data_IF_006656805305
#
_entry.id   IF_006656805305
#
_cell.length_a   1.000
_cell.length_b   1.000
_cell.length_c   1.000
_cell.angle_alpha   90.00
_cell.angle_beta   90.00
_cell.angle_gamma   90.00
#
_symmetry.space_group_name_H-M   'P 1'
#
loop_
_entity.id
_entity.type
_entity.pdbx_description
1 polymer ?
#
# COMPACT_ATOMS: atom_id res chain seq x y z
N UNK A 1 -10.65 36.09 54.94
CA UNK A 1 -8.92 36.90 55.40
C UNK A 1 -8.52 36.71 54.21
N UNK A 2 -8.07 37.71 53.10
CA UNK A 2 -7.14 38.48 53.75
C UNK A 2 -6.03 37.57 52.68
N UNK A 3 -5.14 37.94 51.89
CA UNK A 3 -5.12 38.80 50.63
C UNK A 3 -4.65 37.91 49.13
N UNK A 4 -5.16 38.90 48.71
CA UNK A 4 -4.63 39.02 46.83
C UNK A 4 -3.58 40.17 46.84
N UNK A 5 -2.95 40.26 45.59
CA UNK A 5 -2.15 41.00 45.39
C UNK A 5 -0.40 41.05 45.41
N UNK A 6 -0.01 40.78 44.39
CA UNK A 6 0.19 41.88 43.48
C UNK A 6 1.54 41.53 42.40
N UNK A 7 0.94 41.79 40.95
CA UNK A 7 2.11 41.92 39.69
C UNK A 7 2.99 42.81 39.98
N UNK A 8 4.16 43.03 39.61
CA UNK A 8 4.66 45.08 39.08
C UNK A 8 4.59 44.88 37.51
N UNK A 9 4.00 45.56 37.08
CA UNK A 9 4.46 46.33 35.60
C UNK A 9 6.21 46.21 35.39
N UNK A 10 5.74 46.76 34.15
CA UNK A 10 6.85 47.41 33.73
C UNK A 10 8.25 47.22 33.52
N UNK A 11 8.86 47.64 32.25
CA UNK A 11 8.97 48.83 31.49
C UNK A 11 10.23 48.32 30.31
N UNK A 12 10.15 48.62 28.79
CA UNK A 12 11.52 49.27 28.48
C UNK A 12 12.21 47.83 27.77
N UNK A 13 12.47 47.89 26.43
CA UNK A 13 12.70 48.07 25.33
C UNK A 13 13.57 48.23 24.85
N UNK A 14 14.15 47.70 23.70
CA UNK A 14 15.22 47.82 23.28
C UNK A 14 15.07 47.77 21.77
N UNK A 15 14.90 48.85 21.00
CA UNK A 15 15.43 49.05 19.65
C UNK A 15 17.02 49.22 19.47
N UNK A 16 16.97 48.11 18.11
CA UNK A 16 18.50 48.69 17.46
C UNK A 16 18.44 47.63 16.81
N UNK A 17 17.63 47.70 15.08
CA UNK A 17 18.26 48.45 14.15
C UNK A 17 19.29 48.41 14.03
N UNK A 18 19.92 47.17 13.12
CA UNK A 18 21.55 47.69 12.59
C UNK A 18 21.50 47.22 11.09
N UNK A 19 20.79 48.46 10.06
CA UNK A 19 21.30 48.37 8.60
C UNK A 19 22.57 48.24 8.58
N UNK A 20 23.30 47.45 7.92
CA UNK A 20 24.59 47.96 7.27
C UNK A 20 24.25 48.18 5.68
N UNK A 21 24.53 49.52 5.38
CA UNK A 21 24.35 49.92 3.83
C UNK A 21 25.84 49.50 3.41
N UNK A 22 25.46 48.90 1.85
CA UNK A 22 26.35 48.79 1.03
C UNK A 22 27.85 49.71 0.60
N UNK A 23 28.91 49.30 0.88
CA UNK A 23 29.59 50.02 -0.86
C UNK A 23 29.82 49.57 -1.96
N UNK A 24 28.97 50.10 -2.86
CA UNK A 24 29.72 50.12 -4.16
C UNK A 24 30.87 49.61 -4.91
N UNK A 25 31.50 48.82 -5.53
CA UNK A 25 32.54 48.72 -6.69
C UNK A 25 31.86 48.17 -7.97
N UNK A 26 31.43 49.46 -8.40
CA UNK A 26 31.43 49.52 -10.32
C UNK A 26 33.30 48.85 -10.56
N UNK A 27 33.01 47.85 -11.21
CA UNK A 27 33.57 47.32 -12.49
C UNK A 27 32.81 47.03 -13.89
N UNK A 28 32.82 47.97 -15.07
CA UNK A 28 32.68 47.72 -15.97
C UNK A 28 33.64 47.03 -16.99
N UNK A 29 34.24 46.04 -17.62
CA UNK A 29 34.21 46.26 -19.28
C UNK A 29 34.21 44.40 -19.70
N UNK A 30 33.69 44.78 -20.55
CA UNK A 30 33.89 43.68 -22.08
C UNK A 30 32.78 42.51 -22.04
N UNK A 31 32.35 43.53 -23.26
CA UNK A 31 31.22 42.05 -23.94
C UNK A 31 32.09 40.91 -24.75
N UNK A 32 31.81 40.12 -24.58
CA UNK A 32 32.55 39.16 -25.50
C UNK A 32 30.89 38.43 -26.17
N UNK A 33 30.49 38.94 -27.12
CA UNK A 33 29.49 38.32 -28.07
C UNK A 33 30.24 37.46 -28.94
N UNK A 34 30.21 36.10 -28.10
CA UNK A 34 30.04 34.40 -28.82
C UNK A 34 28.39 34.27 -29.20
N UNK A 35 28.31 34.53 -30.44
CA UNK A 35 27.19 34.70 -31.25
C UNK A 35 27.73 33.63 -31.76
N UNK A 36 26.93 32.26 -32.57
CA UNK A 36 27.38 30.89 -32.45
C UNK A 36 26.27 30.07 -32.13
N UNK A 37 25.33 28.99 -33.04
CA UNK A 37 25.03 28.08 -32.73
C UNK A 37 23.40 28.01 -32.35
N UNK A 38 22.68 28.14 -32.98
CA UNK A 38 21.47 27.34 -33.02
C UNK A 38 20.45 27.15 -31.70
N UNK A 39 19.32 27.77 -32.34
CA UNK A 39 17.95 26.91 -31.43
C UNK A 39 18.24 25.73 -31.79
N UNK A 40 18.26 25.09 -31.18
CA UNK A 40 18.05 22.97 -31.20
C UNK A 40 16.85 23.07 -29.96
N UNK A 41 15.93 22.65 -30.05
CA UNK A 41 15.34 22.12 -28.87
C UNK A 41 15.72 20.85 -28.79
N UNK A 42 17.42 20.77 -27.65
CA UNK A 42 17.32 19.39 -27.47
C UNK A 42 16.51 18.99 -26.75
N UNK A 43 15.32 18.10 -27.05
CA UNK A 43 14.42 17.19 -26.53
C UNK A 43 15.38 16.62 -26.47
N UNK A 44 15.93 16.69 -24.30
CA UNK A 44 16.28 15.47 -23.43
C UNK A 44 16.23 14.30 -24.02
N UNK A 45 17.18 13.04 -24.15
CA UNK A 45 16.73 12.01 -24.35
C UNK A 45 15.43 11.33 -23.37
N UNK A 46 14.53 11.06 -23.95
CA UNK A 46 13.44 10.54 -22.96
C UNK A 46 13.56 9.85 -21.96
N UNK A 47 13.15 10.35 -20.86
CA UNK A 47 13.16 9.40 -19.70
C UNK A 47 11.82 9.62 -19.06
N UNK A 48 11.55 8.35 -18.95
CA UNK A 48 10.11 7.98 -17.64
C UNK A 48 10.37 7.96 -16.40
N UNK A 49 9.65 8.44 -16.03
CA UNK A 49 8.98 8.45 -14.72
C UNK A 49 8.71 7.74 -14.02
N UNK A 50 9.12 6.78 -13.21
CA UNK A 50 7.94 5.94 -12.46
C UNK A 50 8.13 5.81 -10.81
N UNK A 51 6.92 6.31 -10.14
CA UNK A 51 6.81 6.54 -9.34
C UNK A 51 6.39 5.06 -8.67
N UNK A 52 6.76 4.73 -7.34
CA UNK A 52 6.48 2.94 -6.45
C UNK A 52 6.78 2.96 -5.47
N UNK A 53 5.59 2.52 -4.79
CA UNK A 53 5.91 1.93 -3.06
C UNK A 53 5.89 0.71 -2.80
N UNK A 54 7.56 0.65 -3.18
CA UNK A 54 8.28 -0.80 -2.57
C UNK A 54 9.00 -0.02 -1.59
N UNK A 55 9.43 -1.27 -0.88
CA UNK A 55 10.12 -1.94 -0.17
C UNK A 55 11.54 -1.63 -0.12
N UNK A 56 12.70 -1.52 0.90
CA UNK A 56 14.08 -1.48 0.42
C UNK A 56 14.66 -2.15 -0.54
N UNK A 57 13.94 -3.46 0.00
CA UNK A 57 14.61 -4.99 -0.62
C UNK A 57 14.34 -5.25 -1.96
N UNK A 58 12.53 -4.44 -2.14
CA UNK A 58 12.33 -4.77 -3.48
C UNK A 58 13.00 -3.53 -4.66
N UNK A 59 12.94 -2.28 -4.01
CA UNK A 59 13.81 -1.23 -5.13
C UNK A 59 15.38 -1.67 -5.55
N UNK A 60 15.99 -2.52 -5.07
CA UNK A 60 17.10 -3.70 -5.83
C UNK A 60 16.82 -4.12 -6.81
N UNK A 61 15.16 -5.09 -6.66
CA UNK A 61 15.12 -5.90 -7.50
C UNK A 61 14.42 -4.77 -9.01
N UNK A 62 13.54 -4.11 -8.91
CA UNK A 62 12.87 -2.99 -9.56
C UNK A 62 14.29 -2.36 -10.39
N UNK A 63 15.42 -2.09 -10.11
CA UNK A 63 16.47 -1.41 -10.54
C UNK A 63 16.88 -2.19 -11.63
N UNK A 64 17.39 -3.58 -11.11
CA UNK A 64 17.46 -4.16 -11.92
C UNK A 64 16.69 -4.63 -13.08
N UNK A 65 15.41 -4.65 -13.26
CA UNK A 65 14.31 -4.60 -14.45
C UNK A 65 14.30 -3.67 -15.08
N UNK A 66 14.56 -2.08 -14.68
CA UNK A 66 14.73 -1.35 -15.13
C UNK A 66 16.11 -0.89 -15.95
N UNK A 67 17.22 -1.25 -15.34
CA UNK A 67 18.21 -1.29 -16.06
C UNK A 67 18.31 -2.40 -16.96
N UNK A 68 17.97 -2.97 -17.08
CA UNK A 68 17.39 -3.93 -18.41
C UNK A 68 17.03 -3.34 -19.37
N UNK A 69 15.62 -3.03 -19.08
CA UNK A 69 14.52 -2.23 -19.65
C UNK A 69 15.51 -1.00 -20.58
N UNK A 70 16.24 -0.20 -19.93
CA UNK A 70 17.12 0.88 -20.25
C UNK A 70 18.20 0.29 -20.86
N UNK A 71 19.11 -0.70 -21.03
CA UNK A 71 20.08 -1.21 -21.88
C UNK A 71 19.17 -2.00 -23.25
N UNK A 72 18.22 -2.33 -23.46
CA UNK A 72 17.81 -3.31 -24.51
C UNK A 72 17.10 -1.80 -24.99
N UNK A 73 16.37 -0.79 -24.58
CA UNK A 73 15.38 0.13 -25.20
C UNK A 73 16.25 1.19 -25.52
N UNK A 74 17.34 1.63 -24.78
CA UNK A 74 18.37 3.02 -24.88
C UNK A 74 17.19 3.94 -23.97
N UNK A 75 15.62 3.79 -23.06
CA UNK A 75 15.55 4.90 -22.73
C UNK A 75 15.57 4.54 -21.19
N UNK A 76 16.14 5.88 -20.59
CA UNK A 76 15.97 5.53 -19.19
C UNK A 76 15.00 5.59 -18.45
N UNK A 77 14.97 5.12 -17.16
CA UNK A 77 14.00 4.84 -16.08
C UNK A 77 14.16 5.80 -14.85
N UNK A 78 13.48 6.87 -14.57
CA UNK A 78 13.78 7.38 -12.87
C UNK A 78 12.65 6.73 -11.89
N UNK A 79 12.90 5.57 -10.94
CA UNK A 79 12.36 5.42 -10.00
C UNK A 79 12.19 6.08 -9.07
N UNK A 80 11.10 6.93 -8.81
CA UNK A 80 10.77 7.35 -7.47
C UNK A 80 10.17 6.58 -6.44
N UNK A 81 10.90 5.99 -5.90
CA UNK A 81 10.09 4.64 -4.48
C UNK A 81 9.72 5.83 -3.12
N UNK A 82 8.48 6.04 -3.09
CA UNK A 82 7.77 7.12 -2.37
C UNK A 82 6.55 6.07 -1.72
N UNK A 83 5.83 6.57 -0.86
CA UNK A 83 4.19 5.85 -0.13
C UNK A 83 3.48 6.08 -1.30
N UNK A 84 2.30 5.15 -1.30
CA UNK A 84 0.89 5.20 -1.77
C UNK A 84 0.80 6.90 -1.94
N UNK A 85 0.25 7.14 -0.40
CA UNK A 85 -0.02 8.47 -0.43
C UNK A 85 0.38 9.43 -0.66
N UNK A 86 1.46 9.62 -1.17
CA UNK A 86 2.34 10.59 -2.22
C UNK A 86 2.28 10.45 -3.59
N UNK A 87 2.50 9.26 -3.60
CA UNK A 87 1.97 9.02 -5.46
C UNK A 87 0.66 9.92 -5.90
N UNK A 88 -0.51 9.25 -4.73
CA UNK A 88 -1.81 10.23 -4.93
C UNK A 88 -1.65 11.56 -5.05
N UNK A 89 -1.27 12.38 -3.78
CA UNK A 89 -1.10 13.80 -3.95
C UNK A 89 -0.06 14.54 -5.27
N UNK A 90 0.90 13.68 -5.45
CA UNK A 90 1.98 14.28 -7.11
C UNK A 90 1.14 13.71 -7.90
N UNK A 91 0.00 12.50 -8.81
CA UNK A 91 -0.49 13.06 -9.83
C UNK A 91 -1.96 13.90 -9.57
N UNK A 92 -2.80 13.54 -8.38
CA UNK A 92 -3.76 15.10 -8.41
C UNK A 92 -3.09 16.36 -8.81
N UNK A 93 -2.03 16.65 -7.74
CA UNK A 93 -1.22 17.76 -8.45
C UNK A 93 -0.59 18.22 -9.58
N UNK A 94 -0.12 16.99 -10.57
CA UNK A 94 0.06 16.91 -12.15
C UNK A 94 -0.89 16.98 -12.31
N UNK A 95 -1.73 16.58 -12.56
CA UNK A 95 -3.22 16.35 -13.15
C UNK A 95 -3.88 18.26 -12.68
N UNK A 96 -4.09 18.53 -11.95
CA UNK A 96 -4.69 20.11 -12.10
C UNK A 96 -3.55 21.22 -12.59
N UNK A 97 -2.48 20.64 -12.51
CA UNK A 97 -1.34 21.99 -13.39
C UNK A 97 -1.50 21.54 -14.76
N UNK A 98 -2.19 20.54 -14.83
CA UNK A 98 -2.09 19.88 -17.14
C UNK A 98 -0.88 19.57 -16.71
N UNK A 99 0.33 19.54 -16.27
CA UNK A 99 1.19 19.02 -16.51
C UNK A 99 2.12 18.66 -15.05
N UNK A 100 3.02 17.89 -15.67
CA UNK A 100 3.75 17.19 -14.62
C UNK A 100 4.90 16.64 -15.41
N UNK A 101 5.55 15.31 -14.35
CA UNK A 101 6.96 14.77 -14.65
C UNK A 101 6.54 13.12 -14.41
N UNK A 102 5.75 12.61 -13.97
CA UNK A 102 4.85 11.49 -13.40
C UNK A 102 4.56 11.05 -15.27
N UNK A 103 5.08 9.47 -15.52
CA UNK A 103 4.65 8.97 -16.62
C UNK A 103 3.92 7.60 -16.55
N UNK A 104 4.87 7.07 -15.07
CA UNK A 104 3.80 5.86 -14.85
C UNK A 104 4.38 5.59 -13.00
N UNK A 105 2.80 5.46 -12.98
CA UNK A 105 2.78 5.28 -11.15
C UNK A 105 1.92 4.38 -10.32
N UNK A 106 2.35 3.38 -9.57
CA UNK A 106 2.15 2.49 -8.77
C UNK A 106 0.66 3.08 -8.22
N UNK A 107 -0.32 2.43 -8.07
CA UNK A 107 -1.71 2.11 -7.32
C UNK A 107 -1.91 1.23 -6.98
N UNK A 108 -2.45 0.87 -5.83
CA UNK A 108 -2.99 -0.07 -5.32
C UNK A 108 -4.26 -0.17 -5.53
N UNK A 109 -5.16 -1.54 -5.33
CA UNK A 109 -6.25 -1.82 -6.10
C UNK A 109 -7.73 -0.79 -5.55
N UNK A 110 -7.81 -0.44 -4.23
CA UNK A 110 -8.70 0.42 -3.47
C UNK A 110 -9.01 2.00 -4.52
N UNK A 111 -8.07 2.16 -4.86
CA UNK A 111 -7.67 3.62 -5.35
C UNK A 111 -7.94 3.71 -6.86
N UNK A 112 -7.87 2.23 -7.71
CA UNK A 112 -8.39 2.48 -9.73
C UNK A 112 -9.37 2.88 -9.59
N UNK A 113 -10.69 3.18 -8.51
CA UNK A 113 -11.67 3.84 -8.99
C UNK A 113 -11.90 5.20 -9.02
N UNK A 114 -11.25 5.61 -8.12
CA UNK A 114 -11.14 7.21 -7.70
C UNK A 114 -9.59 7.71 -8.23
N UNK A 115 -8.73 7.26 -8.97
CA UNK A 115 -7.35 7.50 -9.65
C UNK A 115 -8.00 7.47 -11.06
N UNK A 116 -9.24 6.85 -11.69
CA UNK A 116 -9.24 6.33 -13.09
C UNK A 116 -9.60 7.85 -13.75
N UNK A 117 -10.19 8.64 -13.36
CA UNK A 117 -10.55 9.87 -13.95
C UNK A 117 -8.98 10.83 -14.67
N UNK A 118 -7.91 10.57 -14.02
CA UNK A 118 -6.60 11.33 -14.30
C UNK A 118 -5.77 10.35 -14.76
N UNK A 119 -6.57 8.94 -15.32
CA UNK A 119 -5.32 8.04 -15.90
C UNK A 119 -5.53 8.23 -17.48
N UNK A 120 -4.37 7.80 -18.58
CA UNK A 120 -4.42 7.71 -19.76
C UNK A 120 -5.30 6.34 -20.09
N UNK A 121 -5.70 5.94 -20.98
CA UNK A 121 -5.87 4.42 -21.71
C UNK A 121 -4.16 4.21 -22.38
N UNK A 122 -4.33 2.74 -22.00
CA UNK A 122 -2.80 2.07 -22.62
C UNK A 122 -3.30 1.82 -23.82
N UNK A 123 -4.53 1.89 -24.44
CA UNK A 123 -4.62 0.78 -25.78
C UNK A 123 -3.79 1.78 -27.01
N UNK A 124 -3.49 3.13 -27.01
CA UNK A 124 -2.75 3.75 -28.17
C UNK A 124 -1.63 4.04 -27.65
N UNK A 125 -0.90 3.43 -26.58
CA UNK A 125 0.77 4.31 -26.72
C UNK A 125 0.99 2.73 -25.92
N UNK A 126 0.26 1.43 -25.90
CA UNK A 126 1.28 -0.09 -25.43
C UNK A 126 0.29 -1.36 -26.72
N UNK A 127 1.64 -2.04 -27.27
CA UNK A 127 1.36 -3.05 -27.84
C UNK A 127 1.27 -4.17 -26.97
N UNK A 128 0.90 -5.40 -27.41
CA UNK A 128 1.02 -6.35 -26.75
C UNK A 128 0.78 -7.24 -25.49
N UNK A 129 -0.11 -6.02 -24.62
CA UNK A 129 -0.03 -6.43 -23.43
C UNK A 129 -1.20 -7.43 -22.98
N UNK A 130 -1.93 -7.72 -24.38
CA UNK A 130 -2.69 -9.36 -23.81
C UNK A 130 -1.93 -10.40 -23.35
N UNK A 131 -0.52 -10.70 -24.20
CA UNK A 131 0.05 -11.26 -24.07
C UNK A 131 1.14 -11.85 -22.87
N UNK A 132 0.48 -10.88 -21.65
CA UNK A 132 0.25 -10.81 -20.50
C UNK A 132 -0.65 -11.78 -19.24
N UNK A 133 -1.65 -11.11 -19.99
CA UNK A 133 -2.82 -12.21 -19.37
C UNK A 133 -2.33 -13.60 -18.83
N UNK A 134 -2.24 -14.42 -19.79
CA UNK A 134 -1.65 -16.00 -19.04
C UNK A 134 -0.31 -16.11 -18.35
N UNK A 135 0.32 -14.77 -18.16
CA UNK A 135 1.23 -14.32 -16.96
C UNK A 135 1.21 -14.11 -15.65
N UNK A 136 -0.46 -13.72 -15.53
CA UNK A 136 -1.23 -13.34 -14.25
C UNK A 136 -2.23 -13.91 -14.08
N UNK A 137 -2.49 -13.93 -12.71
CA UNK A 137 -3.81 -14.20 -12.39
C UNK A 137 -5.20 -13.45 -12.83
N UNK A 138 -5.91 -14.60 -13.29
CA UNK A 138 -7.57 -13.90 -14.03
C UNK A 138 -8.00 -12.91 -12.83
N UNK A 139 -8.17 -12.97 -11.65
CA UNK A 139 -8.83 -12.01 -11.00
C UNK A 139 -7.70 -10.06 -10.75
N UNK A 140 -6.67 -10.71 -10.98
CA UNK A 140 -5.48 -9.80 -11.52
C UNK A 140 -5.77 -8.86 -12.96
N UNK A 141 -5.79 -9.92 -13.66
CA UNK A 141 -6.14 -9.32 -15.05
C UNK A 141 -7.75 -8.44 -15.48
N UNK A 142 -8.77 -8.94 -14.64
CA UNK A 142 -10.21 -8.53 -14.50
C UNK A 142 -10.12 -7.06 -14.30
N UNK A 143 -9.00 -6.45 -13.70
CA UNK A 143 -8.66 -4.87 -13.01
C UNK A 143 -7.81 -4.33 -14.59
N UNK A 144 -7.77 -4.69 -15.25
CA UNK A 144 -7.23 -3.92 -16.60
C UNK A 144 -7.40 -2.94 -17.10
N UNK A 145 -9.04 -3.79 -17.53
CA UNK A 145 -9.96 -2.96 -18.45
C UNK A 145 -10.87 -2.00 -17.55
N UNK A 146 -11.23 -0.58 -17.46
CA UNK A 146 -12.13 -0.24 -16.89
C UNK A 146 -13.21 1.20 -17.73
N UNK A 147 -14.15 1.40 -17.59
CA UNK A 147 -14.77 2.62 -18.38
C UNK A 147 -14.18 4.22 -18.29
N UNK A 148 -13.32 4.17 -19.47
CA UNK A 148 -12.52 5.41 -19.66
C UNK A 148 -13.67 6.91 -19.36
N UNK A 149 -12.60 7.97 -19.38
CA UNK A 149 -13.77 9.46 -19.38
C UNK A 149 -14.88 9.23 -20.37
N UNK A 150 -14.89 8.26 -21.56
CA UNK A 150 -15.99 8.57 -22.48
C UNK A 150 -17.04 7.58 -22.00
N UNK A 151 -16.86 6.72 -20.85
CA UNK A 151 -17.90 5.75 -20.63
C UNK A 151 -17.38 4.56 -21.36
N UNK A 152 -16.65 4.43 -22.54
CA UNK A 152 -15.88 2.93 -23.09
C UNK A 152 -15.24 2.26 -22.53
N UNK A 153 -15.14 0.67 -22.26
CA UNK A 153 -14.05 -0.18 -21.60
C UNK A 153 -12.60 0.61 -22.46
N UNK A 154 -11.77 0.73 -21.52
CA UNK A 154 -10.20 1.08 -22.04
C UNK A 154 -9.35 -0.41 -21.18
N UNK A 155 -7.94 0.10 -21.56
CA UNK A 155 -6.96 -0.59 -20.81
C UNK A 155 -6.37 0.80 -19.98
N UNK A 156 -6.63 0.58 -19.08
CA UNK A 156 -6.34 1.46 -18.30
C UNK A 156 -4.81 0.86 -17.14
N UNK A 157 -4.99 -0.25 -16.41
CA UNK A 157 -3.82 -0.48 -15.78
C UNK A 157 -2.89 -1.82 -16.29
N UNK A 158 -1.79 -2.01 -15.40
CA UNK A 158 -1.11 -3.42 -15.92
C UNK A 158 -0.97 -4.02 -14.72
N UNK A 159 -1.39 -5.16 -14.24
CA UNK A 159 -0.52 -6.06 -13.28
C UNK A 159 0.65 -6.12 -13.37
N UNK A 160 0.97 -5.73 -12.09
CA UNK A 160 2.67 -5.62 -11.98
C UNK A 160 2.94 -6.64 -10.77
N UNK A 161 2.30 -6.53 -9.81
CA UNK A 161 2.84 -6.91 -8.37
C UNK A 161 1.44 -7.29 -7.40
N UNK A 162 1.56 -8.61 -7.38
CA UNK A 162 0.26 -9.61 -6.57
C UNK A 162 0.94 -9.69 -5.20
N UNK A 163 -0.37 -9.33 -4.55
CA UNK A 163 -0.38 -9.94 -3.05
C UNK A 163 -1.71 -10.62 -2.83
N UNK A 164 -1.27 -11.40 -1.57
CA UNK A 164 -2.64 -11.66 -1.08
C UNK A 164 -2.24 -12.28 0.27
N UNK A 165 -3.29 -11.83 1.00
CA UNK A 165 -3.17 -12.40 2.85
C UNK A 165 -3.61 -13.44 2.90
N UNK A 166 -2.21 -13.76 3.95
CA UNK A 166 -1.94 -15.16 4.22
C UNK A 166 -1.98 -14.77 6.22
N UNK A 167 -2.31 -16.23 7.00
CA UNK A 167 -2.07 -16.40 7.96
C UNK A 167 -0.72 -16.47 8.08
N UNK A 168 -0.17 -16.15 9.10
CA UNK A 168 1.43 -15.83 10.11
C UNK A 168 1.23 -16.57 11.26
N UNK A 169 1.40 -17.79 11.55
CA UNK A 169 1.39 -18.29 12.89
C UNK A 169 2.86 -18.56 13.34
N UNK A 170 2.82 -19.14 14.53
CA UNK A 170 4.32 -19.52 15.86
C UNK A 170 4.09 -20.85 15.32
N UNK A 171 4.95 -22.09 14.84
CA UNK A 171 4.30 -23.14 14.54
C UNK A 171 5.57 -23.70 15.33
N UNK A 172 6.19 -23.30 16.64
CA UNK A 172 6.10 -23.81 17.71
C UNK A 172 5.15 -24.22 19.04
N UNK A 173 4.50 -22.89 19.04
CA UNK A 173 3.22 -23.28 19.22
C UNK A 173 1.61 -23.52 18.98
N UNK A 174 2.16 -23.27 17.96
CA UNK A 174 0.56 -23.87 16.65
C UNK A 174 1.45 -25.18 15.28
N UNK A 175 1.72 -25.86 15.97
CA UNK A 175 2.25 -27.00 15.08
C UNK A 175 1.63 -27.34 13.78
N UNK A 176 0.49 -27.23 13.60
CA UNK A 176 -0.26 -27.27 12.57
C UNK A 176 -0.73 -25.73 12.56
N UNK A 177 -1.19 -25.38 11.44
CA UNK A 177 -2.24 -23.97 11.48
C UNK A 177 -3.84 -23.88 11.37
N UNK A 178 -4.66 -23.75 12.08
CA UNK A 178 -5.93 -23.65 11.68
C UNK A 178 -6.25 -24.17 10.15
N UNK A 179 -7.01 -25.29 9.87
CA UNK A 179 -7.81 -24.99 8.16
C UNK A 179 -9.30 -24.71 8.17
N UNK A 180 -9.90 -24.25 9.32
CA UNK A 180 -11.33 -24.36 9.59
C UNK A 180 -11.62 -23.13 10.59
N UNK A 181 -12.60 -22.60 10.68
CA UNK A 181 -12.95 -21.65 11.32
C UNK A 181 -13.22 -22.20 13.12
N UNK A 182 -14.09 -23.02 12.89
CA UNK A 182 -14.17 -23.90 14.25
C UNK A 182 -12.40 -24.74 14.96
N UNK A 183 -11.20 -24.77 13.81
CA UNK A 183 -9.84 -24.67 14.52
C UNK A 183 -9.56 -23.83 15.12
N UNK A 184 -9.68 -22.80 14.01
CA UNK A 184 -9.36 -21.28 14.46
C UNK A 184 -9.95 -20.65 16.08
N UNK A 185 -10.90 -20.54 15.95
CA UNK A 185 -11.39 -20.85 17.33
C UNK A 185 -11.12 -21.36 18.43
N UNK A 186 -10.83 -22.89 18.44
CA UNK A 186 -10.47 -23.55 18.47
C UNK A 186 -8.97 -23.07 19.18
N UNK A 187 -8.12 -23.09 18.75
CA UNK A 187 -6.77 -22.17 18.74
C UNK A 187 -6.85 -21.26 19.28
N UNK A 188 -7.60 -20.09 19.13
CA UNK A 188 -7.71 -18.57 19.94
C UNK A 188 -8.40 -19.12 21.50
N UNK A 189 -9.14 -20.23 21.93
CA UNK A 189 -9.30 -20.86 23.04
C UNK A 189 -7.71 -20.96 24.06
N UNK A 190 -7.48 -21.80 23.09
CA UNK A 190 -5.98 -22.90 23.78
C UNK A 190 -5.11 -21.45 24.32
N UNK A 191 -5.26 -20.28 22.82
CA UNK A 191 -4.22 -19.05 23.22
C UNK A 191 -4.81 -18.10 23.58
N UNK A 192 -5.97 -17.58 24.18
CA UNK A 192 -6.85 -16.29 24.76
C UNK A 192 -5.93 -15.27 25.16
N UNK A 193 -5.98 -14.44 24.29
CA UNK A 193 -5.24 -13.20 24.57
C UNK A 193 -3.97 -13.30 23.13
N UNK A 194 -4.04 -14.24 22.68
CA UNK A 194 -2.49 -13.66 21.72
C UNK A 194 -3.12 -14.61 20.05
N UNK A 195 -4.27 -13.57 19.77
CA UNK A 195 -4.95 -13.64 18.76
C UNK A 195 -4.37 -12.19 18.07
N UNK A 196 -4.05 -11.94 16.96
CA UNK A 196 -3.86 -10.68 16.08
C UNK A 196 -4.30 -10.99 15.28
N UNK A 197 -5.21 -9.48 15.27
CA UNK A 197 -6.33 -8.92 13.94
C UNK A 197 -5.82 -7.31 13.79
N UNK A 198 -5.87 -7.24 12.54
CA UNK A 198 -5.57 -5.16 12.65
C UNK A 198 -6.73 -4.64 12.59
N UNK A 199 -6.91 -4.02 13.72
CA UNK A 199 -8.48 -3.60 14.20
C UNK A 199 -8.25 -2.31 13.88
N UNK A 200 -7.11 -1.83 13.78
CA UNK A 200 -6.71 0.07 13.46
C UNK A 200 -7.69 0.01 12.65
N UNK A 201 -8.18 1.67 12.70
CA UNK A 201 -9.09 2.45 11.88
C UNK A 201 -8.66 2.82 10.83
N UNK A 202 -8.19 2.14 9.91
CA UNK A 202 -7.69 2.30 8.48
C UNK A 202 -7.83 1.39 7.01
N UNK A 203 -7.54 0.97 6.01
CA UNK A 203 -8.11 -0.13 5.31
C UNK A 203 -7.32 -1.83 5.31
N UNK A 204 -6.59 -1.87 6.07
CA UNK A 204 -6.33 -3.33 6.29
C UNK A 204 -6.69 -3.93 7.81
N UNK A 205 -8.17 -3.28 8.29
CA UNK A 205 -9.35 -3.69 8.67
C UNK A 205 -10.06 -4.31 7.67
N UNK A 206 -10.00 -3.77 6.91
CA UNK A 206 -11.11 -4.92 5.80
C UNK A 206 -10.42 -5.55 4.70
N UNK A 207 -9.20 -5.47 5.00
CA UNK A 207 -8.43 -6.88 4.27
C UNK A 207 -8.58 -8.00 5.17
N UNK A 208 -8.67 -7.74 6.87
CA UNK A 208 -8.45 -8.66 7.58
C UNK A 208 -9.66 -9.00 7.46
N UNK A 209 -11.01 -8.69 7.58
CA UNK A 209 -12.53 -8.76 7.74
C UNK A 209 -13.17 -9.48 6.57
N UNK A 210 -12.69 -8.92 5.08
CA UNK A 210 -13.48 -9.14 4.08
C UNK A 210 -13.07 -10.48 3.92
N UNK A 211 -12.08 -11.59 3.89
CA UNK A 211 -12.27 -12.93 3.75
C UNK A 211 -13.01 -13.70 4.68
N UNK A 212 -13.45 -13.32 5.61
CA UNK A 212 -14.47 -14.18 6.42
C UNK A 212 -15.56 -13.91 6.37
N UNK A 213 -16.13 -12.77 5.28
CA UNK A 213 -16.99 -12.65 4.51
C UNK A 213 -17.39 -13.00 3.05
N UNK A 214 -16.02 -13.54 2.32
CA UNK A 214 -16.16 -14.35 1.43
C UNK A 214 -16.31 -15.54 1.22
N UNK A 215 -16.06 -16.09 2.89
CA UNK A 215 -15.73 -17.81 2.91
C UNK A 215 -16.86 -18.12 3.43
N UNK A 216 -17.65 -17.07 4.01
CA UNK A 216 -19.46 -17.45 4.69
C UNK A 216 -20.45 -17.48 3.21
N UNK A 217 -19.83 -16.67 2.06
CA UNK A 217 -20.35 -16.74 0.91
C UNK A 217 -20.66 -15.02 0.22
N UNK A 218 -20.52 -14.40 1.78
CA UNK A 218 -21.69 -13.12 1.54
C UNK A 218 -20.11 -11.81 0.84
N UNK A 219 -21.21 -11.35 0.06
CA UNK A 219 -20.82 -9.88 -0.54
C UNK A 219 -20.69 -8.55 0.86
N UNK A 220 -19.67 -7.76 0.55
CA UNK A 220 -18.98 -7.30 1.07
C UNK A 220 -19.82 -6.18 1.01
N UNK A 221 -20.56 -5.85 -0.09
CA UNK A 221 -20.87 -4.82 -0.38
C UNK A 221 -22.81 -5.01 -0.45
N UNK A 222 -23.21 -5.73 0.26
CA UNK A 222 -24.19 -6.14 0.85
C UNK A 222 -24.44 -6.52 2.21
N UNK A 223 -24.04 -5.58 2.96
CA UNK A 223 -23.15 -5.88 4.65
C UNK A 223 -24.51 -6.57 5.06
N UNK A 224 -25.94 -6.29 4.78
CA UNK A 224 -27.19 -6.63 5.33
C UNK A 224 -27.82 -8.53 5.50
N UNK A 225 -27.03 -8.81 4.55
CA UNK A 225 -27.40 -10.40 3.68
C UNK A 225 -27.14 -11.23 5.70
N UNK A 226 -27.43 -12.48 4.85
CA UNK A 226 -27.16 -13.37 6.37
C UNK A 226 -26.22 -14.50 6.37
N UNK A 227 -25.29 -13.87 5.21
CA UNK A 227 -23.60 -14.43 5.38
C UNK A 227 -23.19 -13.41 5.53
N UNK A 228 -22.87 -12.41 5.17
CA UNK A 228 -21.97 -11.10 6.12
C UNK A 228 -22.50 -11.00 7.35
N UNK A 229 -23.84 -11.23 8.30
CA UNK A 229 -23.91 -10.96 9.64
C UNK A 229 -23.24 -12.39 10.12
N UNK A 230 -23.17 -13.49 9.95
CA UNK A 230 -22.67 -14.67 9.68
C UNK A 230 -20.81 -14.31 10.12
N UNK A 231 -20.78 -13.91 9.70
CA UNK A 231 -19.03 -13.76 9.20
C UNK A 231 -18.97 -12.84 10.27
N UNK A 232 -19.73 -11.44 10.49
CA UNK A 232 -19.49 -10.57 11.41
C UNK A 232 -19.57 -11.10 12.84
N UNK A 233 -20.65 -12.63 13.38
CA UNK A 233 -20.79 -13.05 14.70
C UNK A 233 -19.74 -13.80 14.82
N UNK A 234 -19.11 -14.34 14.08
CA UNK A 234 -17.76 -15.19 14.04
C UNK A 234 -16.89 -14.22 14.52
N UNK A 235 -16.81 -13.44 14.22
CA UNK A 235 -15.52 -12.52 14.49
C UNK A 235 -15.87 -11.57 15.62
N UNK A 236 -16.90 -11.47 15.91
CA UNK A 236 -17.18 -11.16 17.78
C UNK A 236 -16.70 -12.00 18.28
N UNK A 237 -17.31 -13.60 17.98
CA UNK A 237 -17.03 -14.51 19.03
C UNK A 237 -15.08 -15.01 19.35
N UNK A 238 -14.65 -14.86 18.06
CA UNK A 238 -13.35 -14.77 18.21
C UNK A 238 -12.59 -13.81 18.62
N UNK A 239 -13.16 -12.32 18.48
CA UNK A 239 -13.06 -11.07 19.70
C UNK A 239 -12.63 -11.36 20.85
N UNK A 240 -13.30 -12.05 21.36
CA UNK A 240 -12.71 -12.53 22.97
C UNK A 240 -11.55 -13.27 23.51
N UNK A 241 -11.16 -13.72 21.97
CA UNK A 241 -9.41 -13.97 22.40
C UNK A 241 -8.29 -12.85 21.72
N UNK A 242 -8.65 -12.17 20.91
CA UNK A 242 -8.15 -11.57 20.47
C UNK A 242 -6.88 -10.54 21.71
N UNK A 243 -5.73 -10.35 21.31
CA UNK A 243 -4.61 -9.69 22.44
C UNK A 243 -5.08 -7.99 22.59
N UNK A 244 -5.42 -7.92 23.30
CA UNK A 244 -5.53 -6.41 23.87
C UNK A 244 -5.30 -5.22 23.30
N UNK A 245 -4.25 -5.28 22.34
CA UNK A 245 -3.49 -4.18 21.92
C UNK A 245 -4.24 -4.26 20.19
N UNK A 246 -5.09 -5.07 19.81
CA UNK A 246 -5.65 -5.31 18.78
C UNK A 246 -5.88 -4.09 17.87
N UNK A 247 -6.56 -3.16 18.83
CA UNK A 247 -7.03 -2.11 18.11
C UNK A 247 -5.64 -0.80 17.41
N UNK A 248 -4.67 -1.07 17.94
CA UNK A 248 -3.19 -0.43 17.37
C UNK A 248 -2.60 -1.15 16.22
N UNK A 249 -3.35 -2.66 16.18
CA UNK A 249 -2.66 -3.00 15.00
C UNK A 249 -2.73 -2.71 13.77
N UNK A 250 -1.47 -1.82 13.02
CA UNK A 250 -1.36 -2.29 11.46
C UNK A 250 -0.41 -3.10 10.82
N UNK A 251 0.08 -2.95 9.75
CA UNK A 251 0.95 -4.60 9.26
C UNK A 251 2.44 -4.51 10.13
N UNK A 252 2.91 -3.71 10.44
CA UNK A 252 4.21 -3.31 11.45
C UNK A 252 3.73 -3.96 12.36
N UNK A 253 3.02 -3.00 13.36
CA UNK A 253 2.86 -3.32 14.85
C UNK A 253 2.35 -4.64 15.23
N UNK A 254 1.22 -5.04 14.38
CA UNK A 254 0.78 -6.89 14.76
C UNK A 254 2.16 -7.82 14.23
N UNK A 255 2.93 -7.26 13.63
CA UNK A 255 3.95 -8.41 13.34
C UNK A 255 4.98 -8.19 14.32
N UNK A 256 5.47 -6.89 14.57
CA UNK A 256 6.17 -6.66 16.09
C UNK A 256 5.58 -7.54 17.32
N UNK A 257 4.45 -7.47 17.33
CA UNK A 257 3.35 -8.45 18.61
C UNK A 257 4.10 -9.70 18.41
N UNK A 258 3.86 -10.51 17.32
CA UNK A 258 4.15 -11.66 17.28
C UNK A 258 5.94 -12.00 17.44
N UNK A 259 6.63 -10.67 16.40
CA UNK A 259 7.67 -11.10 17.09
C UNK A 259 8.65 -10.70 18.33
N UNK A 260 7.78 -10.29 19.18
CA UNK A 260 7.58 -10.37 20.47
C UNK A 260 6.58 -11.76 21.62
N UNK A 261 6.61 -12.04 20.82
CA UNK A 261 6.16 -13.47 21.51
C UNK A 261 4.50 -13.05 22.21
N UNK A 262 3.85 -12.05 21.35
CA UNK A 262 2.89 -11.41 22.24
C UNK A 262 1.31 -11.87 21.39
N UNK A 263 1.40 -12.57 20.01
CA UNK A 263 0.55 -13.69 19.87
C UNK A 263 1.04 -14.70 18.74
N UNK A 264 0.09 -15.75 18.95
CA UNK A 264 0.85 -16.94 18.27
C UNK A 264 0.06 -17.09 16.70
N UNK A 265 -0.71 -16.50 16.33
CA UNK A 265 -1.01 -15.90 14.96
C UNK A 265 -1.98 -14.61 14.27
N UNK A 266 -2.29 -13.99 13.53
CA UNK A 266 -2.27 -13.40 12.28
C UNK A 266 -2.59 -13.21 11.27
N UNK A 267 -3.11 -12.04 10.94
CA UNK A 267 -3.28 -11.89 9.10
C UNK A 267 -2.27 -10.95 8.47
N UNK A 268 -1.61 -11.23 7.48
CA UNK A 268 -0.63 -10.35 7.02
C UNK A 268 -0.71 -10.97 5.33
N UNK A 269 0.51 -9.66 4.96
CA UNK A 269 1.06 -9.97 3.48
C UNK A 269 2.21 -11.02 3.65
N UNK A 270 2.35 -12.03 2.40
CA UNK A 270 3.31 -13.61 2.92
C UNK A 270 4.82 -12.74 3.10
N UNK A 271 4.92 -11.55 1.91
CA UNK A 271 6.20 -11.13 1.87
C UNK A 271 6.81 -10.75 3.73
N UNK A 272 5.85 -10.27 4.81
CA UNK A 272 6.32 -10.39 5.97
C UNK A 272 7.86 -11.00 6.56
N UNK A 273 7.47 -12.77 6.40
CA UNK A 273 8.01 -13.79 6.83
C UNK A 273 9.45 -13.35 6.07
N UNK A 274 9.91 -13.73 4.84
CA UNK A 274 11.15 -13.44 4.11
C UNK A 274 11.62 -12.13 4.59
N UNK A 275 10.75 -10.81 4.61
CA UNK A 275 11.41 -9.64 5.19
C UNK A 275 12.02 -10.09 6.29
N UNK A 276 11.54 -10.51 7.69
CA UNK A 276 12.36 -10.69 9.02
C UNK A 276 12.80 -11.87 9.02
N UNK A 277 13.50 -12.90 8.14
CA UNK A 277 14.30 -13.44 7.99
C UNK A 277 15.40 -13.04 7.59
N UNK A 278 15.56 -12.13 6.37
CA UNK A 278 16.60 -11.40 5.47
C UNK A 278 16.90 -10.49 6.88
N UNK A 279 16.24 -9.76 7.38
CA UNK A 279 16.79 -8.95 8.74
C UNK A 279 17.70 -9.99 9.71
N UNK A 280 17.39 -11.21 9.98
CA UNK A 280 17.44 -11.70 11.14
C UNK A 280 16.60 -11.85 12.65
N UNK A 281 15.21 -11.07 11.93
CA UNK A 281 14.76 -10.45 13.34
C UNK A 281 13.46 -11.70 13.45
N UNK A 282 13.46 -12.95 12.62
CA UNK A 282 12.34 -14.14 12.88
C UNK A 282 12.78 -15.01 14.58
N UNK A 283 12.00 -14.27 15.60
CA UNK A 283 12.35 -15.01 17.13
C UNK A 283 12.12 -16.12 17.13
N UNK A 284 11.30 -16.87 16.13
CA UNK A 284 10.60 -18.34 16.33
C UNK A 284 10.22 -18.99 14.60
N UNK A 285 10.18 -20.26 14.36
CA UNK A 285 9.45 -20.39 13.19
C UNK A 285 8.24 -20.26 13.08
N UNK A 286 7.98 -18.71 12.23
CA UNK A 286 6.85 -18.12 11.82
C UNK A 286 7.17 -19.01 10.46
N UNK A 287 5.69 -19.16 10.33
CA UNK A 287 5.14 -20.32 8.90
C UNK A 287 3.95 -19.10 8.39
N UNK A 288 3.99 -19.16 7.10
CA UNK A 288 2.55 -18.91 6.73
C UNK A 288 1.71 -19.76 6.21
N UNK A 289 0.26 -19.63 6.23
CA UNK A 289 -0.57 -21.01 5.71
C UNK A 289 -1.73 -19.79 4.90
N UNK A 290 -2.76 -20.52 4.27
CA UNK A 290 -3.98 -20.19 3.60
C UNK A 290 -4.69 -19.63 4.83
N UNK A 291 -5.27 -18.60 4.95
CA UNK A 291 -6.54 -18.59 6.02
C UNK A 291 -7.90 -19.87 5.95
N UNK A 292 -8.08 -19.46 7.39
CA UNK A 292 -8.76 -20.80 7.87
C UNK A 292 -10.24 -20.19 6.81
N UNK A 293 -10.46 -22.07 6.47
CA UNK A 293 -12.18 -21.86 5.11
C UNK A 293 -12.99 -22.14 6.13
N UNK A 294 -14.32 -21.77 5.71
CA UNK A 294 -15.91 -22.52 7.00
C UNK A 294 -15.81 -24.21 6.00
N UNK A 295 -16.07 -24.61 6.65
CA UNK A 295 -15.66 -25.96 6.24
C UNK A 295 -17.82 -26.21 5.13
N UNK A 296 -17.71 -26.66 4.60
CA UNK A 296 -18.92 -27.06 3.83
C UNK A 296 -20.26 -27.12 4.68
N UNK A 297 -21.19 -26.07 4.90
CA UNK A 297 -22.34 -26.57 5.48
C UNK A 297 -23.09 -28.01 5.24
N UNK A 298 -23.01 -29.32 5.95
CA UNK A 298 -23.79 -30.22 5.66
C UNK A 298 -25.05 -30.02 5.95
N UNK A 299 -25.19 -29.68 4.29
CA UNK A 299 -27.12 -29.46 3.52
C UNK A 299 -26.67 -28.46 2.58
N UNK A 300 -25.84 -28.29 1.80
CA UNK A 300 -25.67 -27.71 0.37
C UNK A 300 -25.28 -28.72 -0.16
N UNK A 301 -26.59 -28.86 -1.10
CA UNK A 301 -26.23 -30.08 -2.85
C UNK A 301 -25.97 -29.47 -3.74
N UNK A 302 -24.80 -29.74 -4.23
CA UNK A 302 -24.45 -28.99 -5.39
C UNK A 302 -25.72 -28.89 -6.37
N UNK A 303 -26.23 -27.43 -6.37
CA UNK A 303 -27.04 -27.06 -7.91
C UNK A 303 -25.88 -26.68 -8.77
N UNK A 304 -26.60 -27.32 -10.14
CA UNK A 304 -25.96 -27.69 -11.29
C UNK A 304 -26.04 -25.71 -11.62
N UNK A 305 -25.04 -25.73 -12.98
CA UNK A 305 -24.81 -24.43 -13.33
C UNK A 305 -26.52 -23.64 -14.21
N UNK A 306 -26.21 -22.82 -13.99
CA UNK A 306 -27.34 -22.00 -14.66
C UNK A 306 -26.73 -21.43 -16.39
#
# INVERSE_FOLDING_TARGET
MHRRQERPRSARGWHAVMRFVRPLVAQAALLWVAACGGGGDGAGQPEITFAASLLPAEQAKYNTILDEFTRQTGIPVKLVAVQYAQIRSSVEAEARAGRGKLDLVELDLPQLPVMRPLMQPLDGITSGIEALRDAVAEGAWEVTTAPGAGGAERTLYLPHRLNWQAMVYDSEKLPEPPGTWEELLAAARAHAGAIGLKCARYEGLICDVFPFIWQAGGDPLRPDSAEVVQAIEFLRELSAYFNPAVRSYQETPVLEAQRLGEIVLHFNWPFVVPLLREQQLLPSPMKVAPGAVRPPCQGAAPGAPS
#
